data_IF_416745088515
#
_entry.id   IF_416745088515
#
_cell.length_a   1.000
_cell.length_b   1.000
_cell.length_c   1.000
_cell.angle_alpha   90.00
_cell.angle_beta   90.00
_cell.angle_gamma   90.00
#
_symmetry.space_group_name_H-M   'P 1'
#
loop_
_entity.id
_entity.type
_entity.pdbx_description
1 polymer ?
#
# COMPACT_ATOMS: atom_id res chain seq x y z
N UNK A 1 0.48 15.59 -23.56
CA UNK A 1 0.18 15.66 -22.04
C UNK A 1 -0.12 16.66 -22.35
N UNK A 2 -0.91 17.75 -21.02
CA UNK A 2 -0.82 18.72 -20.23
C UNK A 2 0.34 18.45 -19.75
N UNK A 3 0.54 19.57 -18.87
CA UNK A 3 2.18 19.78 -17.74
C UNK A 3 1.49 19.48 -16.62
N UNK A 4 0.27 19.77 -16.40
CA UNK A 4 -0.50 19.14 -14.96
C UNK A 4 -0.53 17.80 -15.03
N UNK A 5 -1.60 17.29 -15.92
CA UNK A 5 -1.86 15.71 -15.74
C UNK A 5 -0.44 14.88 -16.26
N UNK A 6 0.64 15.72 -16.69
CA UNK A 6 1.77 14.24 -16.12
C UNK A 6 2.67 14.42 -14.77
N UNK A 7 2.47 15.97 -13.98
CA UNK A 7 2.68 15.68 -12.58
C UNK A 7 1.71 14.89 -11.75
N UNK A 8 0.61 15.19 -11.92
CA UNK A 8 -0.41 14.62 -11.32
C UNK A 8 0.10 12.76 -11.24
N UNK A 9 0.48 12.55 -12.64
CA UNK A 9 0.53 10.83 -13.02
C UNK A 9 1.50 10.53 -12.09
N UNK A 10 2.65 11.64 -12.09
CA UNK A 10 3.93 11.27 -11.82
C UNK A 10 3.70 10.90 -10.14
N UNK A 11 3.12 11.93 -9.33
CA UNK A 11 3.06 12.06 -8.23
C UNK A 11 1.80 10.94 -7.78
N UNK A 12 1.48 10.00 -8.61
CA UNK A 12 0.34 8.81 -8.03
C UNK A 12 1.50 7.95 -8.18
N UNK A 13 1.97 7.93 -9.64
CA UNK A 13 3.39 6.67 -9.37
C UNK A 13 4.00 6.58 -8.13
N UNK A 14 4.44 8.23 -7.65
CA UNK A 14 5.20 8.27 -6.28
C UNK A 14 4.45 7.51 -5.21
N UNK A 15 3.18 7.66 -4.64
CA UNK A 15 2.67 7.50 -4.03
C UNK A 15 2.41 6.07 -3.66
N UNK A 16 2.26 5.06 -5.16
CA UNK A 16 1.73 3.72 -5.11
C UNK A 16 2.95 3.46 -4.91
N UNK A 17 3.97 4.06 -5.09
CA UNK A 17 5.43 3.15 -4.57
C UNK A 17 5.97 3.32 -3.38
N UNK A 18 5.92 4.36 -2.80
CA UNK A 18 6.06 4.84 -1.38
C UNK A 18 4.90 4.23 -0.12
N UNK A 19 3.48 3.84 -0.54
CA UNK A 19 2.57 2.81 0.11
C UNK A 19 3.28 1.13 -0.05
N UNK A 20 3.73 1.05 -1.24
CA UNK A 20 4.75 -0.33 -1.37
C UNK A 20 5.65 -0.50 -0.63
N UNK A 21 6.60 0.25 -0.71
CA UNK A 21 7.98 0.76 0.49
C UNK A 21 7.67 0.58 1.63
N UNK A 22 6.39 0.84 2.86
CA UNK A 22 5.78 0.79 3.83
C UNK A 22 5.53 -0.64 3.63
N UNK A 23 4.19 -1.08 3.06
CA UNK A 23 3.82 -2.87 3.57
C UNK A 23 5.12 -3.52 3.03
N UNK A 24 6.06 -3.26 2.45
CA UNK A 24 7.55 -4.05 2.44
C UNK A 24 8.37 -4.65 3.58
N UNK A 25 8.44 -3.16 4.04
CA UNK A 25 8.97 -2.86 5.03
C UNK A 25 8.24 -3.18 6.79
N UNK A 26 7.21 -3.33 6.54
CA UNK A 26 6.06 -4.03 7.40
C UNK A 26 6.32 -5.24 7.27
N UNK A 27 6.38 -6.13 6.33
CA UNK A 27 6.19 -7.35 5.64
C UNK A 27 7.56 -7.64 6.79
N UNK A 28 8.61 -7.16 6.43
CA UNK A 28 9.75 -7.47 7.29
C UNK A 28 9.40 -7.53 8.83
N UNK A 29 9.13 -6.46 9.08
CA UNK A 29 8.79 -6.73 10.72
C UNK A 29 7.61 -7.75 11.29
N UNK A 30 6.85 -8.66 10.23
CA UNK A 30 6.04 -9.56 10.46
C UNK A 30 6.67 -10.91 10.69
N UNK A 31 7.99 -10.63 10.33
CA UNK A 31 8.85 -12.12 10.90
C UNK A 31 8.67 -12.91 11.93
N UNK A 32 9.06 -14.04 12.13
CA UNK A 32 9.46 -14.45 13.55
C UNK A 32 10.63 -14.25 14.41
N UNK A 33 10.22 -13.65 15.60
CA UNK A 33 11.48 -13.19 16.49
C UNK A 33 11.20 -11.43 16.60
N UNK A 34 10.22 -10.87 16.38
CA UNK A 34 10.11 -9.72 16.61
C UNK A 34 9.09 -9.50 17.94
N UNK A 35 9.74 -8.78 19.02
CA UNK A 35 9.34 -8.98 20.62
C UNK A 35 7.53 -7.88 20.36
N UNK A 36 7.35 -7.68 19.17
CA UNK A 36 5.95 -7.01 18.89
C UNK A 36 4.71 -8.04 18.61
N UNK A 37 5.11 -9.15 18.55
CA UNK A 37 4.45 -10.17 17.87
C UNK A 37 4.68 -11.40 18.47
N UNK A 38 5.51 -11.24 19.67
CA UNK A 38 4.93 -12.51 20.74
C UNK A 38 3.62 -12.52 21.20
N UNK A 39 3.32 -13.75 21.36
CA UNK A 39 1.75 -14.13 21.69
C UNK A 39 0.99 -14.61 20.98
N UNK A 40 1.18 -13.87 19.00
CA UNK A 40 0.07 -13.80 18.14
C UNK A 40 0.78 -15.04 17.48
N UNK A 41 -0.97 -15.84 17.26
CA UNK A 41 -0.68 -16.96 16.58
C UNK A 41 -0.12 -16.75 14.97
N UNK A 42 0.90 -18.02 14.89
CA UNK A 42 1.44 -17.97 13.09
C UNK A 42 0.47 -17.40 12.00
N UNK A 43 -0.19 -18.63 12.46
CA UNK A 43 -1.77 -17.95 11.12
C UNK A 43 -2.08 -17.16 10.93
N UNK A 44 -2.01 -16.34 12.24
CA UNK A 44 -2.85 -14.68 12.34
C UNK A 44 -1.68 -13.77 11.63
N UNK A 45 -0.36 -13.79 12.20
CA UNK A 45 1.23 -13.30 10.78
C UNK A 45 1.02 -13.79 9.46
N UNK A 46 0.85 -14.96 9.06
CA UNK A 46 0.54 -15.48 8.25
C UNK A 46 -0.45 -14.59 6.97
N UNK A 47 -1.68 -14.46 7.79
CA UNK A 47 -2.83 -14.15 7.12
C UNK A 47 -2.70 -12.21 6.98
N UNK A 48 -1.58 -11.69 7.84
CA UNK A 48 -1.01 -10.51 7.79
C UNK A 48 -0.39 -10.56 6.61
N UNK A 49 0.42 -10.81 6.49
CA UNK A 49 1.32 -11.52 5.28
C UNK A 49 0.78 -11.63 3.88
N UNK A 50 -0.27 -12.17 3.81
CA UNK A 50 -0.80 -12.33 2.71
C UNK A 50 -1.58 -11.05 2.45
N UNK A 51 -2.16 -10.32 3.28
CA UNK A 51 -3.09 -9.27 2.93
C UNK A 51 -2.00 -8.40 2.42
N UNK A 52 -0.64 -8.14 3.11
CA UNK A 52 0.51 -7.13 2.75
C UNK A 52 0.55 -7.08 1.28
N UNK A 53 1.35 -8.55 0.91
CA UNK A 53 1.83 -9.07 -0.39
C UNK A 53 0.73 -8.91 -1.60
N UNK A 54 -1.03 -9.07 -1.16
CA UNK A 54 -1.50 -8.97 -2.29
C UNK A 54 -1.77 -7.97 -2.70
N UNK A 55 -1.54 -6.46 -1.61
CA UNK A 55 -1.58 -4.93 -1.71
C UNK A 55 -0.35 -4.64 -2.62
N UNK A 56 0.73 -5.03 -2.55
CA UNK A 56 1.80 -4.63 -3.32
C UNK A 56 1.64 -5.43 -4.43
N UNK A 57 1.20 -6.55 -4.67
CA UNK A 57 1.07 -6.92 -6.05
C UNK A 57 0.35 -5.83 -6.90
N UNK A 58 -1.16 -5.47 -6.19
CA UNK A 58 -2.42 -4.52 -6.64
C UNK A 58 -1.59 -3.28 -6.97
N UNK A 59 -0.59 -3.41 -6.34
CA UNK A 59 0.03 -1.69 -6.55
C UNK A 59 0.98 -1.74 -7.69
N UNK A 60 1.70 -2.84 -7.72
CA UNK A 60 2.76 -2.96 -8.84
C UNK A 60 1.98 -3.32 -10.35
N UNK A 61 0.85 -4.14 -9.92
CA UNK A 61 0.06 -4.24 -11.17
C UNK A 61 -0.35 -2.91 -12.08
N UNK A 62 -0.64 -1.71 -11.03
CA UNK A 62 -1.97 -0.88 -11.36
C UNK A 62 -0.29 0.24 -12.36
N UNK A 63 0.70 -0.08 -11.59
CA UNK A 63 1.80 0.73 -11.91
C UNK A 63 2.15 0.56 -13.41
N UNK A 64 2.45 -1.18 -12.97
CA UNK A 64 2.68 -1.40 -15.13
C UNK A 64 1.67 -1.38 -15.77
N UNK A 65 0.67 -1.37 -15.80
CA UNK A 65 -0.28 -0.53 -16.33
C UNK A 65 -0.67 0.59 -16.84
N UNK A 66 0.22 1.77 -16.09
CA UNK A 66 0.05 3.18 -15.95
C UNK A 66 1.36 3.52 -17.29
N UNK A 67 2.02 2.54 -17.17
CA UNK A 67 3.27 2.36 -17.57
C UNK A 67 3.10 2.14 -19.30
N UNK A 68 2.44 1.14 -19.32
CA UNK A 68 1.42 0.43 -20.32
C UNK A 68 1.14 1.85 -21.17
N UNK A 69 0.40 3.20 -20.72
CA UNK A 69 -0.46 4.23 -21.11
C UNK A 69 -1.91 4.01 -21.03
N UNK A 70 -2.10 2.88 -20.04
CA UNK A 70 -3.36 3.23 -19.06
C UNK A 70 -3.23 4.12 -17.81
N UNK A 71 -3.29 5.02 -18.16
CA UNK A 71 -3.42 6.46 -17.16
C UNK A 71 -4.57 6.40 -15.95
N UNK A 72 -5.74 5.77 -16.58
CA UNK A 72 -6.61 5.75 -15.45
C UNK A 72 -6.64 4.20 -14.67
N UNK A 73 -5.45 3.85 -15.32
CA UNK A 73 -5.29 2.39 -14.08
C UNK A 73 -5.59 2.71 -12.71
N UNK A 74 -6.77 1.70 -11.65
CA UNK A 74 -6.48 1.77 -10.53
C UNK A 74 -6.25 0.55 -9.57
N UNK A 75 -5.40 0.58 -8.57
CA UNK A 75 -5.05 -0.85 -8.31
C UNK A 75 -6.49 -1.23 -7.24
N UNK A 76 -6.56 -2.51 -7.39
CA UNK A 76 -7.66 -3.58 -7.48
C UNK A 76 -7.91 -3.38 -5.96
N UNK A 77 -7.08 -2.88 -4.48
CA UNK A 77 -7.45 -3.28 -3.50
C UNK A 77 -7.10 -1.59 -3.21
N UNK A 78 -8.11 -0.53 -2.49
CA UNK A 78 -8.21 0.58 -2.28
C UNK A 78 -7.93 0.80 -0.88
N UNK A 79 -8.56 -0.34 -0.20
CA UNK A 79 -8.27 -0.39 1.57
C UNK A 79 -6.99 -0.54 2.06
N UNK A 80 -6.67 0.37 2.87
CA UNK A 80 -5.45 -0.04 4.03
C UNK A 80 -5.61 -1.60 4.07
N UNK A 81 -3.98 -1.94 4.67
CA UNK A 81 -4.18 -3.32 4.96
C UNK A 81 -4.85 -3.29 6.66
N UNK A 82 -5.37 -4.07 7.55
CA UNK A 82 -5.20 -4.45 8.76
C UNK A 82 -4.18 -4.36 9.52
N UNK A 83 -4.21 -3.07 10.56
CA UNK A 83 -3.09 -3.07 11.73
C UNK A 83 -2.32 -4.39 12.58
N UNK A 84 -1.27 -4.70 12.33
CA UNK A 84 -0.68 -5.52 12.97
C UNK A 84 -1.44 -5.68 14.94
N UNK A 85 -1.66 -6.41 15.40
CA UNK A 85 -2.02 -6.22 16.89
C UNK A 85 -0.51 -5.70 17.38
N UNK A 86 -1.33 -4.83 18.42
CA UNK A 86 0.00 -4.14 19.82
C UNK A 86 1.20 -2.59 18.80
N UNK A 87 0.37 -2.48 17.57
CA UNK A 87 1.20 -1.30 17.01
C UNK A 87 0.07 -0.04 17.26
N UNK A 88 0.95 0.85 17.72
CA UNK A 88 -0.09 2.26 18.11
C UNK A 88 -1.16 2.57 16.76
N UNK A 89 -2.43 2.51 16.43
CA UNK A 89 -2.54 3.19 15.44
C UNK A 89 -2.54 4.59 15.11
N UNK A 90 -2.65 5.89 16.24
CA UNK A 90 -2.47 7.34 15.95
C UNK A 90 -1.12 7.31 15.16
N UNK A 91 0.15 6.53 15.25
CA UNK A 91 1.48 6.82 14.41
C UNK A 91 1.53 6.47 12.72
N UNK A 92 0.45 6.28 12.36
CA UNK A 92 0.59 5.27 11.26
C UNK A 92 -0.23 5.69 9.94
N UNK A 93 0.40 6.47 9.24
CA UNK A 93 0.63 6.90 8.35
C UNK A 93 0.34 6.23 6.71
N UNK A 94 -0.11 5.01 6.64
CA UNK A 94 -0.33 4.42 5.90
C UNK A 94 -1.97 4.54 5.54
N UNK A 95 -3.28 4.03 6.56
CA UNK A 95 -4.00 4.88 5.98
C UNK A 95 -4.30 6.05 5.43
N UNK A 96 -4.02 6.72 5.72
CA UNK A 96 -3.95 8.24 5.38
C UNK A 96 -3.11 8.74 3.93
N UNK A 97 -2.52 7.62 3.19
CA UNK A 97 -1.70 7.22 2.22
C UNK A 97 -2.78 6.84 1.13
N UNK A 98 -3.51 5.76 1.76
CA UNK A 98 -4.92 4.97 1.18
C UNK A 98 -5.96 5.72 0.97
N UNK A 99 -6.25 6.89 1.62
CA UNK A 99 -7.49 8.09 1.67
C UNK A 99 -7.23 8.62 0.23
N UNK A 100 -5.56 9.47 0.73
CA UNK A 100 -5.05 10.18 -0.36
C UNK A 100 -5.37 9.68 -1.69
N UNK A 101 -4.66 8.84 -1.85
CA UNK A 101 -4.58 7.60 -3.48
C UNK A 101 -5.92 7.54 -3.83
N UNK A 102 -7.21 7.01 -2.80
CA UNK A 102 -8.29 6.57 -3.50
C UNK A 102 -8.90 8.60 -4.02
N UNK A 103 -8.76 9.40 -3.70
CA UNK A 103 -8.88 10.81 -3.64
C UNK A 103 -8.61 11.40 -5.06
N UNK A 104 -7.21 11.40 -4.75
CA UNK A 104 -6.19 11.24 -6.49
C UNK A 104 -7.36 10.56 -7.20
N UNK A 105 -7.13 9.06 -6.80
CA UNK A 105 -8.07 8.54 -7.92
C UNK A 105 -9.64 8.97 -8.58
N UNK A 106 -10.49 10.06 -7.56
CA UNK A 106 -11.77 10.13 -7.67
C UNK A 106 -11.95 11.81 -8.58
N UNK A 107 -10.62 12.32 -8.47
CA UNK A 107 -10.33 13.80 -8.79
C UNK A 107 -10.33 13.68 -10.32
N UNK A 108 -9.86 12.92 -10.85
CA UNK A 108 -9.18 12.74 -12.10
C UNK A 108 -9.22 11.31 -12.67
#
# INVERSE_FOLDING_TARGET
MDQRAQTTLQYKLQLLFHINTLLILRSTLLKQGNPQLEGLPAEQIDALLRHYVKRIHCNLQCISNINQGNYKARPAILEPPPLPPGIPQQQDILPKLYILLTKMLEVW
#
